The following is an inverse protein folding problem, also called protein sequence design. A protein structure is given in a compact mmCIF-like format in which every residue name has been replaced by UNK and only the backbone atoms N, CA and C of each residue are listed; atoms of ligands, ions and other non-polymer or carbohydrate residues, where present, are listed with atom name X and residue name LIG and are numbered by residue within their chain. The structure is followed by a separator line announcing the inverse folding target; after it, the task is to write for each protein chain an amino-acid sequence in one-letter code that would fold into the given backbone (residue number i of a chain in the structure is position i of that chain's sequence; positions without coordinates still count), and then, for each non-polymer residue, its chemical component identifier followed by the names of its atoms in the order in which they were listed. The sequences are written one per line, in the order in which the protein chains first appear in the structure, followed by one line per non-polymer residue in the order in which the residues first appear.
data_IF_464336280344
#
_entry.id   IF_464336280344
#
_cell.length_a   1.000
_cell.length_b   1.000
_cell.length_c   1.000
_cell.angle_alpha   90.00
_cell.angle_beta   90.00
_cell.angle_gamma   90.00
#
_symmetry.space_group_name_H-M   'P 1'
#
loop_
_entity.id
_entity.type
_entity.pdbx_description
1 polymer ?
#
# COMPACT_ATOMS: atom_id res chain seq x y z
N UNK A 1 -13.77 19.60 -12.37
CA UNK A 1 -13.08 18.05 -12.58
C UNK A 1 -14.52 17.17 -11.79
N UNK A 2 -14.53 16.25 -13.04
CA UNK A 2 -15.41 15.22 -12.34
C UNK A 2 -15.44 14.34 -11.23
N UNK A 3 -16.50 14.13 -11.05
CA UNK A 3 -16.74 13.43 -9.32
C UNK A 3 -15.66 12.07 -9.44
N UNK A 4 -15.83 11.35 -10.65
CA UNK A 4 -14.59 10.07 -10.87
C UNK A 4 -13.74 10.48 -10.73
N UNK A 5 -13.08 11.82 -11.63
CA UNK A 5 -11.63 11.92 -11.34
C UNK A 5 -11.28 12.61 -9.95
N UNK A 6 -12.21 13.33 -9.24
CA UNK A 6 -11.89 13.77 -7.95
C UNK A 6 -11.86 12.60 -6.86
N UNK A 7 -12.45 11.57 -7.25
CA UNK A 7 -12.38 9.84 -6.35
C UNK A 7 -11.47 9.38 -6.59
N UNK A 8 -10.81 9.62 -7.87
CA UNK A 8 -9.57 8.32 -8.48
C UNK A 8 -8.04 9.48 -8.02
N UNK A 9 -8.14 10.27 -7.92
CA UNK A 9 -7.17 11.28 -8.23
C UNK A 9 -6.73 11.82 -6.63
N UNK A 10 -7.86 12.65 -5.86
CA UNK A 10 -7.80 13.07 -4.65
C UNK A 10 -8.62 14.75 -5.04
N UNK A 11 -8.84 15.13 -4.01
CA UNK A 11 -9.53 16.79 -4.38
C UNK A 11 -7.68 18.11 -4.31
N UNK A 12 -7.28 18.42 -5.23
CA UNK A 12 -6.54 20.02 -5.32
C UNK A 12 -7.07 20.94 -4.07
N UNK A 13 -7.04 20.29 -2.94
CA UNK A 13 -6.33 21.47 -1.37
C UNK A 13 -5.30 22.01 -1.32
N UNK A 14 -5.16 23.11 -1.81
CA UNK A 14 -3.13 23.99 -1.77
C UNK A 14 -2.60 23.09 -0.57
N UNK A 15 -1.63 23.23 -0.93
CA UNK A 15 -0.44 22.99 0.14
C UNK A 15 0.66 21.87 0.03
N UNK A 16 0.55 20.73 -0.24
CA UNK A 16 2.12 19.55 -0.43
C UNK A 16 2.03 19.65 -2.02
N UNK A 17 3.28 19.12 -2.77
CA UNK A 17 3.32 18.99 -4.17
C UNK A 17 2.67 17.49 -4.17
N UNK A 18 2.02 17.85 -5.35
CA UNK A 18 1.06 16.38 -5.44
C UNK A 18 2.51 15.29 -5.54
N UNK A 19 3.94 15.58 -6.01
CA UNK A 19 4.94 15.14 -6.53
C UNK A 19 5.42 13.91 -5.42
N UNK A 20 5.70 15.10 -3.92
CA UNK A 20 5.94 13.90 -2.99
C UNK A 20 5.18 12.37 -2.67
N UNK A 21 3.73 13.10 -2.43
CA UNK A 21 2.49 12.15 -2.96
C UNK A 21 2.93 10.37 -3.58
N UNK A 22 3.43 11.15 -4.82
CA UNK A 22 3.56 9.73 -5.78
C UNK A 22 4.55 9.01 -5.46
N UNK A 23 5.47 9.66 -4.24
CA UNK A 23 6.82 8.39 -3.82
C UNK A 23 6.46 7.54 -3.08
N UNK A 24 4.80 7.68 -2.21
CA UNK A 24 4.90 7.22 -1.19
C UNK A 24 4.80 5.22 -1.40
N UNK A 25 3.98 5.05 -2.53
CA UNK A 25 3.63 3.75 -3.31
C UNK A 25 5.15 3.13 -3.28
N UNK A 26 6.25 3.62 -4.27
CA UNK A 26 8.14 3.33 -3.96
C UNK A 26 8.48 3.01 -2.82
N UNK A 27 8.33 3.63 -2.43
CA UNK A 27 8.86 4.17 -0.57
C UNK A 27 8.31 3.16 0.49
N UNK A 28 7.16 2.68 0.30
CA UNK A 28 6.62 1.63 1.17
C UNK A 28 7.02 0.43 0.68
N UNK A 29 7.15 0.13 -0.63
CA UNK A 29 7.66 -1.11 -0.92
C UNK A 29 9.17 -0.96 -0.35
N UNK A 30 10.39 -0.01 -0.32
CA UNK A 30 11.68 0.18 0.08
C UNK A 30 11.54 -0.53 1.60
N UNK A 31 10.54 0.40 2.23
CA UNK A 31 10.13 0.09 3.55
C UNK A 31 10.14 -1.31 4.01
N UNK A 32 8.71 -1.93 3.54
CA UNK A 32 8.57 -3.11 3.57
C UNK A 32 9.61 -4.55 3.43
N UNK A 33 10.39 -4.60 2.41
CA UNK A 33 11.21 -5.23 1.92
C UNK A 33 12.12 -4.77 2.93
N UNK A 34 12.63 -3.89 3.27
CA UNK A 34 13.93 -4.12 4.26
C UNK A 34 13.54 -3.88 5.45
N UNK A 35 12.09 -3.75 5.54
CA UNK A 35 12.29 -4.04 7.24
C UNK A 35 11.63 -5.79 7.54
N UNK A 36 11.15 -6.90 6.87
CA UNK A 36 11.16 -8.17 6.15
C UNK A 36 13.01 -8.88 6.09
N UNK A 37 13.76 -7.99 5.58
CA UNK A 37 14.86 -8.23 5.09
C UNK A 37 15.86 -8.01 6.34
N UNK A 38 15.36 -7.23 6.95
CA UNK A 38 16.40 -7.10 8.77
C UNK A 38 15.47 -7.68 9.82
N UNK A 39 14.31 -8.13 9.65
CA UNK A 39 13.90 -8.98 10.44
C UNK A 39 13.21 -8.31 11.49
N UNK A 40 12.66 -6.45 11.20
CA UNK A 40 12.03 -6.09 12.19
C UNK A 40 10.85 -6.47 11.71
N UNK A 41 9.71 -6.79 10.60
CA UNK A 41 8.79 -7.61 10.89
C UNK A 41 8.42 -8.68 10.18
N UNK A 42 7.45 -9.56 11.14
CA UNK A 42 7.59 -11.17 11.07
C UNK A 42 6.63 -11.66 10.81
N UNK A 43 7.05 -12.92 9.94
CA UNK A 43 6.40 -13.59 8.77
C UNK A 43 5.03 -14.46 10.04
N UNK A 44 4.33 -14.09 10.43
CA UNK A 44 3.08 -14.83 11.29
C UNK A 44 2.12 -16.13 9.98
N UNK A 45 3.08 -16.92 10.68
CA UNK A 45 3.02 -18.80 9.90
C UNK A 45 1.85 -19.21 10.31
N UNK A 46 0.93 -18.90 9.43
CA UNK A 46 -0.86 -20.00 9.50
C UNK A 46 -1.67 -19.66 9.06
N UNK A 47 -1.86 -20.20 7.84
CA UNK A 47 -2.94 -20.20 6.81
C UNK A 47 -3.23 -18.77 6.13
N UNK A 48 -2.77 -17.71 6.66
CA UNK A 48 -3.22 -16.21 5.98
C UNK A 48 -2.02 -15.75 5.06
N UNK A 49 -2.62 -15.84 3.98
CA UNK A 49 -1.79 -15.21 2.45
C UNK A 49 -1.12 -13.86 2.54
N UNK A 50 -1.59 -13.25 3.96
CA UNK A 50 -1.64 -11.62 3.67
C UNK A 50 -0.10 -11.55 4.76
N UNK A 51 0.56 -10.57 4.19
CA UNK A 51 1.87 -10.31 4.84
C UNK A 51 1.57 -8.91 5.98
N UNK A 52 1.14 -9.44 6.83
CA UNK A 52 0.09 -8.82 8.40
C UNK A 52 1.12 -7.44 8.19
N UNK A 53 2.08 -7.31 8.77
CA UNK A 53 2.98 -5.91 8.90
C UNK A 53 3.04 -5.36 7.97
N UNK A 54 3.44 -5.24 6.89
CA UNK A 54 3.63 -5.07 5.43
C UNK A 54 1.70 -4.42 5.11
N UNK A 55 0.86 -5.33 5.03
CA UNK A 55 -1.11 -4.51 5.06
C UNK A 55 -0.90 -3.49 5.74
N UNK A 56 -0.64 -3.77 7.25
CA UNK A 56 -0.86 -2.68 7.88
C UNK A 56 -0.23 -1.42 7.89
N UNK A 57 0.89 -1.53 7.54
CA UNK A 57 1.74 -0.31 7.21
C UNK A 57 1.43 0.27 5.95
N UNK A 58 0.31 -0.41 4.78
CA UNK A 58 -0.06 0.09 4.19
C UNK A 58 -0.87 0.75 4.04
N UNK A 59 -2.36 0.08 4.86
CA UNK A 59 -3.27 0.35 5.43
C UNK A 59 -3.09 1.88 6.06
N UNK A 60 -2.44 1.86 7.46
CA UNK A 60 -2.00 3.12 8.24
C UNK A 60 -1.81 4.31 7.53
N UNK A 61 -0.21 4.10 6.73
CA UNK A 61 -0.41 5.28 5.78
C UNK A 61 -1.37 5.55 4.39
N UNK A 62 -1.68 4.69 3.95
CA UNK A 62 -3.05 4.86 3.26
C UNK A 62 -4.38 5.83 3.79
N UNK A 63 -4.49 5.66 4.88
CA UNK A 63 -5.45 6.03 5.39
C UNK A 63 -5.01 7.93 6.07
N UNK A 64 -4.15 7.76 6.09
CA UNK A 64 -3.72 9.08 6.64
C UNK A 64 -3.45 10.01 5.45
N UNK A 65 -2.86 9.57 4.39
CA UNK A 65 -2.97 10.18 3.15
C UNK A 65 -4.43 11.05 2.50
N UNK A 66 -5.80 9.57 2.63
CA UNK A 66 -7.14 9.70 2.25
C UNK A 66 -7.56 10.74 2.99
N UNK A 67 -6.95 10.69 4.63
CA UNK A 67 -7.74 11.96 5.71
C UNK A 67 -7.20 13.28 5.05
N UNK A 68 -5.59 13.20 4.45
CA UNK A 68 -5.26 14.53 3.30
C UNK A 68 -5.83 14.74 2.36
N UNK A 69 -6.88 14.04 1.80
CA UNK A 69 -7.95 14.02 0.64
C UNK A 69 -7.33 13.52 -0.79
N UNK A 70 -6.22 12.96 -0.34
CA UNK A 70 -5.46 11.54 -1.57
C UNK A 70 -6.65 10.92 -2.17
N UNK A 71 -6.48 10.40 -3.26
CA UNK A 71 -7.71 9.75 -4.11
C UNK A 71 -7.29 8.23 -4.07
N UNK A 72 -8.27 6.97 -4.33
CA UNK A 72 -8.12 5.45 -3.90
C UNK A 72 -7.16 5.15 -4.77
N UNK A 73 -6.40 5.80 -6.24
CA UNK A 73 -5.59 4.98 -6.81
C UNK A 73 -4.40 5.28 -6.25
N UNK A 74 -4.04 6.15 -5.65
CA UNK A 74 -2.74 6.22 -4.95
C UNK A 74 -2.97 5.23 -3.21
N UNK A 75 -3.99 5.22 -2.67
CA UNK A 75 -4.76 3.82 -2.06
C UNK A 75 -4.14 2.86 -2.51
N UNK A 76 -4.63 2.15 -3.74
CA UNK A 76 -4.10 1.06 -4.03
C UNK A 76 -2.71 0.72 -4.29
N UNK A 77 -2.32 1.88 -5.12
CA UNK A 77 -0.74 1.95 -5.26
C UNK A 77 0.24 1.56 -4.15
N UNK A 78 -0.37 2.49 -2.91
CA UNK A 78 0.29 2.40 -1.43
C UNK A 78 0.39 1.27 -1.28
N UNK A 79 -0.61 0.35 -0.50
CA UNK A 79 -0.78 -0.85 -0.50
C UNK A 79 -0.27 -2.15 -0.91
N UNK A 80 -0.41 -1.59 -2.38
CA UNK A 80 -0.02 -2.78 -3.26
C UNK A 80 1.82 -2.61 -2.95
N UNK A 81 2.54 -1.64 -3.12
CA UNK A 81 3.78 -1.35 -2.68
C UNK A 81 4.25 -1.90 -1.84
N UNK A 82 3.69 -1.96 -0.37
CA UNK A 82 3.96 -1.96 0.75
C UNK A 82 3.89 -3.91 0.88
N UNK A 83 2.64 -4.58 -0.31
CA UNK A 83 3.15 -5.78 -0.06
C UNK A 83 3.59 -6.80 -1.09
N UNK A 84 4.00 -6.12 -1.90
CA UNK A 84 5.13 -6.22 -2.92
C UNK A 84 6.57 -6.10 -2.13
N UNK A 85 6.68 -5.26 -1.46
CA UNK A 85 7.59 -5.24 -0.55
C UNK A 85 8.17 -6.70 0.00
N UNK A 86 7.19 -7.08 0.86
CA UNK A 86 7.10 -8.43 1.60
C UNK A 86 7.45 -9.85 0.46
N UNK A 87 6.67 -9.42 -0.43
CA UNK A 87 7.23 -10.86 -1.67
C UNK A 87 8.27 -10.53 -2.28
N UNK A 88 8.66 -9.31 -2.60
CA UNK A 88 10.22 -8.78 -2.99
C UNK A 88 11.15 -9.88 -1.89
N UNK A 89 11.11 -9.93 -0.47
CA UNK A 89 11.62 -10.40 0.43
C UNK A 89 11.72 -11.87 0.35
N UNK A 90 10.34 -12.23 0.81
CA UNK A 90 10.11 -13.68 0.32
C UNK A 90 10.82 -14.42 -1.13
N UNK A 91 10.72 -14.00 -2.44
CA UNK A 91 10.90 -14.08 -3.25
C UNK A 91 12.71 -14.62 -3.56
N UNK A 92 13.12 -12.42 -3.53
CA UNK A 92 14.86 -12.60 -3.51
C UNK A 92 15.73 -12.53 -2.06
N UNK A 93 14.94 -13.28 -1.07
CA UNK A 93 16.36 -13.31 0.34
C UNK A 93 16.00 -14.62 0.85
N UNK A 94 14.31 -15.05 0.52
CA UNK A 94 13.83 -16.58 1.10
C UNK A 94 14.44 -17.34 0.68
N UNK A 95 14.66 -17.23 -0.85
CA UNK A 95 15.29 -18.57 -1.55
C UNK A 95 16.51 -18.66 -1.83
N UNK A 96 17.41 -18.43 -1.38
CA UNK A 96 18.85 -18.61 -1.31
C UNK A 96 19.77 -19.90 -2.22
N UNK A 97 18.82 -21.07 -2.45
CA UNK A 97 19.18 -21.91 -2.93
C UNK A 97 18.54 -22.22 -4.62
N UNK A 98 18.02 -20.75 -5.23
CA UNK A 98 17.51 -20.96 -6.21
C UNK A 98 18.39 -19.79 -6.84
N UNK A 99 18.91 -20.09 -8.51
CA UNK A 99 19.06 -18.93 -9.36
C UNK A 99 18.25 -17.70 -9.09
N UNK A 100 18.98 -16.42 -9.25
CA UNK A 100 18.49 -15.27 -9.05
C UNK A 100 17.38 -15.20 -10.10
N UNK A 101 17.27 -15.55 -11.45
CA UNK A 101 16.82 -14.98 -12.30
C UNK A 101 15.36 -15.84 -12.39
N UNK A 102 15.19 -17.47 -11.52
CA UNK A 102 14.16 -18.13 -11.34
C UNK A 102 13.76 -17.34 -10.22
N UNK A 103 13.76 -16.90 -9.35
CA UNK A 103 13.58 -15.55 -8.45
C UNK A 103 12.98 -14.97 -8.38
N UNK A 104 13.70 -14.09 -9.58
CA UNK A 104 12.60 -12.61 -10.50
C UNK A 104 11.79 -13.12 -11.17
N UNK A 105 11.83 -14.39 -11.68
CA UNK A 105 11.02 -14.68 -12.82
C UNK A 105 9.29 -15.08 -11.52
N UNK A 106 9.63 -15.75 -10.48
CA UNK A 106 8.74 -16.10 -9.44
C UNK A 106 7.82 -14.94 -8.81
N UNK A 107 9.23 -13.44 -8.84
CA UNK A 107 8.51 -12.54 -8.20
C UNK A 107 7.74 -11.83 -9.13
N UNK A 108 7.96 -11.97 -10.62
CA UNK A 108 7.20 -11.36 -11.14
C UNK A 108 6.04 -12.25 -12.08
N UNK A 109 6.23 -13.41 -11.23
CA UNK A 109 4.42 -14.36 -11.64
C UNK A 109 2.99 -14.18 -11.66
N UNK A 110 2.41 -13.57 -12.93
CA UNK A 110 1.05 -12.90 -12.84
C UNK A 110 0.49 -13.00 -12.03
N UNK A 111 0.18 -14.12 -11.81
CA UNK A 111 -0.71 -14.65 -10.53
C UNK A 111 -0.66 -14.42 -9.15
N UNK A 112 0.64 -14.31 -8.70
CA UNK A 112 1.13 -13.30 -7.64
C UNK A 112 1.03 -12.28 -7.68
N UNK A 113 1.36 -11.26 -8.79
CA UNK A 113 0.98 -10.38 -9.06
C UNK A 113 -0.68 -9.86 -9.09
N UNK A 114 -1.31 -10.41 -9.32
CA UNK A 114 -2.75 -10.41 -9.63
C UNK A 114 -3.31 -10.49 -7.88
N UNK A 115 -2.40 -11.43 -7.58
CA UNK A 115 -3.53 -11.91 -6.31
C UNK A 115 -3.31 -11.02 -5.31
N UNK A 116 -1.87 -10.21 -4.86
CA UNK A 116 -1.46 -8.79 -4.12
C UNK A 116 -2.29 -7.83 -4.68
N UNK A 117 -2.51 -8.06 -6.27
CA UNK A 117 -3.22 -6.79 -6.74
C UNK A 117 -4.62 -6.78 -5.75
N UNK A 118 -5.43 -7.83 -5.86
CA UNK A 118 -6.92 -7.92 -5.10
C UNK A 118 -6.89 -7.64 -3.83
N UNK A 119 -5.66 -7.81 -3.26
CA UNK A 119 -5.70 -7.50 -1.55
C UNK A 119 -5.41 -5.95 -1.67
N UNK A 120 -4.60 -5.21 -2.44
CA UNK A 120 -4.30 -4.60 -2.11
C UNK A 120 -5.79 -3.25 -3.20
N UNK A 121 -6.31 -3.29 -4.18
CA UNK A 121 -7.94 -2.81 -3.95
C UNK A 121 -8.59 -3.32 -2.86
N UNK A 122 -8.94 -4.29 -2.14
CA UNK A 122 -9.75 -4.37 -0.69
C UNK A 122 -9.36 -3.74 0.35
N UNK A 123 -7.99 -3.53 0.83
CA UNK A 123 -7.30 -2.91 1.56
C UNK A 123 -7.32 -1.36 1.31
N UNK A 124 -7.10 -1.19 0.40
CA UNK A 124 -6.77 0.05 -0.16
C UNK A 124 -7.53 1.10 0.15
N UNK A 125 -8.94 0.32 -0.44
CA UNK A 125 -10.36 1.11 -0.45
C UNK A 125 -10.71 0.60 0.81
N UNK A 126 -10.72 0.22 1.81
CA UNK A 126 -11.28 0.08 3.01
C UNK A 126 -10.21 1.19 3.44
N UNK A 127 -8.94 1.67 3.55
CA UNK A 127 -8.55 2.47 4.21
C UNK A 127 -8.76 3.81 3.39
N UNK A 128 -9.02 3.71 2.43
CA UNK A 128 -9.34 5.12 1.44
C UNK A 128 -10.46 5.60 2.43
N UNK A 129 -11.59 4.40 2.22
CA UNK A 129 -13.13 5.22 3.03
C UNK A 129 -13.04 5.67 4.38
N UNK A 130 -11.79 4.41 5.18
CA UNK A 130 -11.92 5.20 6.86
C UNK A 130 -11.30 6.56 6.62
N UNK A 131 -9.67 6.64 5.83
CA UNK A 131 -9.45 8.22 6.18
C UNK A 131 -10.17 9.52 5.51
N UNK A 132 -11.38 8.98 4.94
CA UNK A 132 -12.00 10.04 3.87
C UNK A 132 -13.08 10.47 5.00
N UNK A 133 -13.75 9.55 5.35
CA UNK A 133 -14.54 9.59 6.87
C UNK A 133 -14.46 10.32 7.79
N UNK A 134 -12.62 9.70 8.53
CA UNK A 134 -12.33 10.21 9.33
C UNK A 134 -12.16 11.68 9.08
N UNK A 135 -11.64 12.17 8.30
CA UNK A 135 -11.67 13.73 7.45
C UNK A 135 -13.00 14.37 7.59
N UNK A 136 -14.09 13.95 6.70
CA UNK A 136 -15.31 14.72 6.79
C UNK A 136 -16.15 14.89 8.61
N UNK A 137 -15.80 13.56 9.18
CA UNK A 137 -16.02 13.49 10.70
C UNK A 137 -15.55 15.19 11.80
N UNK A 138 -14.27 14.96 11.76
CA UNK A 138 -13.48 16.10 12.17
C UNK A 138 -13.87 17.77 11.60
N UNK A 139 -14.04 17.25 10.09
CA UNK A 139 -14.59 18.80 9.54
C UNK A 139 -16.02 19.05 10.42
N UNK A 140 -16.84 18.54 10.20
CA UNK A 140 -17.71 18.28 11.09
C UNK A 140 -18.26 18.53 12.70
N UNK A 141 -17.34 18.22 13.29
CA UNK A 141 -17.14 18.58 14.99
C UNK A 141 -16.18 20.15 14.61
N UNK A 142 -15.48 20.41 13.68
CA UNK A 142 -15.06 21.63 13.66
C UNK A 142 -15.93 22.38 13.62
N UNK A 143 -17.10 22.47 12.44
CA UNK A 143 -17.81 23.28 12.42
C UNK A 143 -19.16 23.41 12.91
N UNK A 144 -19.45 22.60 14.24
CA UNK A 144 -20.63 22.41 15.43
C UNK A 144 -19.86 23.63 16.19
#
# INVERSE_FOLDING_TARGET
MSLARRVLLGSNSNGSPRRYRLLVPPLLFVVSFAAYGLGLFAHAGGVVFLAFDAAALGVLVTAGLAYRGAGVALAWLSVYGALLGSNADHYLLGLPGRPLAERVAALLGLDGLVFVGVEALALGTLAWVAGTVGRLAVDRVRAA
#
